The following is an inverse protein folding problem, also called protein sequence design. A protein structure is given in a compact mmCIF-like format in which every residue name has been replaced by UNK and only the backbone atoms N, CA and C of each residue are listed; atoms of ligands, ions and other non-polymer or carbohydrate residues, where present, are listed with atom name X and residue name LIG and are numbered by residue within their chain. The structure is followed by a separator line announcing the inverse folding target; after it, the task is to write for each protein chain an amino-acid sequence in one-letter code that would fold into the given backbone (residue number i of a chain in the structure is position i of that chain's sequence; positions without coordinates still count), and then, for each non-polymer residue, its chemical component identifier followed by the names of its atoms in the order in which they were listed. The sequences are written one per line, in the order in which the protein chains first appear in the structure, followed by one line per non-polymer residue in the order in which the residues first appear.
data_IF_562484826791
#
_entry.id   IF_562484826791
#
_cell.length_a   1.000
_cell.length_b   1.000
_cell.length_c   1.000
_cell.angle_alpha   90.00
_cell.angle_beta   90.00
_cell.angle_gamma   90.00
#
_symmetry.space_group_name_H-M   'P 1'
#
loop_
_entity.id
_entity.type
_entity.pdbx_description
1 polymer ?
#
# COMPACT_ATOMS: atom_id res chain seq x y z
N UNK A 1 18.66 -25.07 1.15
CA UNK A 1 19.08 -24.00 0.64
C UNK A 1 19.81 -23.49 1.88
N UNK A 2 21.31 -23.14 1.60
CA UNK A 2 22.16 -22.86 2.85
C UNK A 2 21.36 -20.90 3.01
N UNK A 3 21.32 -20.41 3.73
CA UNK A 3 21.16 -18.90 4.27
C UNK A 3 22.03 -17.98 3.52
N UNK A 4 23.17 -18.54 2.89
CA UNK A 4 24.20 -18.00 1.99
C UNK A 4 23.07 -17.74 0.51
N UNK A 5 22.34 -18.87 0.26
CA UNK A 5 22.19 -18.54 -1.50
C UNK A 5 20.72 -17.71 -1.17
N UNK A 6 20.16 -17.59 -0.07
CA UNK A 6 19.25 -16.81 -0.23
C UNK A 6 19.57 -15.10 0.05
N UNK A 7 20.36 -14.89 0.44
CA UNK A 7 21.14 -13.11 0.53
C UNK A 7 20.92 -13.12 2.03
N UNK A 8 20.23 -13.68 2.88
CA UNK A 8 20.18 -13.26 4.21
C UNK A 8 20.83 -13.11 5.22
N UNK A 9 20.24 -12.49 6.29
CA UNK A 9 21.95 -11.83 7.18
C UNK A 9 22.06 -13.01 7.99
N UNK A 10 23.15 -13.74 8.51
CA UNK A 10 23.46 -14.88 8.85
C UNK A 10 23.37 -14.32 10.46
N UNK A 11 22.70 -14.69 10.84
CA UNK A 11 22.42 -14.49 12.57
C UNK A 11 23.60 -15.08 13.50
N UNK A 12 24.66 -16.35 13.13
CA UNK A 12 25.49 -16.49 13.31
C UNK A 12 26.76 -15.83 13.65
N UNK A 13 27.25 -15.07 12.46
CA UNK A 13 28.12 -13.66 12.70
C UNK A 13 27.45 -12.65 12.89
N UNK A 14 26.34 -12.52 13.45
CA UNK A 14 25.96 -11.31 14.42
C UNK A 14 26.90 -11.02 15.90
N UNK A 15 27.22 -12.41 16.36
CA UNK A 15 27.95 -12.42 17.62
C UNK A 15 28.77 -12.09 16.84
N UNK A 16 30.09 -12.22 16.31
CA UNK A 16 31.30 -11.78 15.94
C UNK A 16 31.26 -10.56 15.35
N UNK A 17 30.18 -9.41 15.41
CA UNK A 17 29.82 -8.12 14.55
C UNK A 17 30.73 -7.70 13.83
N UNK A 18 31.37 -8.70 12.93
CA UNK A 18 32.50 -8.77 12.28
C UNK A 18 31.51 -6.96 11.13
N UNK A 19 32.91 -6.42 10.40
CA UNK A 19 32.67 -5.12 9.58
C UNK A 19 31.82 -5.40 8.45
N UNK A 20 32.57 -7.02 7.95
CA UNK A 20 31.60 -7.72 6.97
C UNK A 20 29.88 -7.58 6.90
N UNK A 21 29.65 -8.15 8.48
CA UNK A 21 28.32 -8.07 8.52
C UNK A 21 27.56 -6.73 8.75
N UNK A 22 28.26 -5.73 9.80
CA UNK A 22 27.72 -4.60 9.84
C UNK A 22 27.49 -3.75 8.03
N UNK A 23 28.45 -4.07 7.59
CA UNK A 23 27.89 -3.81 6.06
C UNK A 23 26.94 -4.72 5.40
N UNK A 24 26.44 -5.82 5.89
CA UNK A 24 25.34 -6.46 5.66
C UNK A 24 23.98 -5.99 5.97
N UNK A 25 24.44 -5.85 7.22
CA UNK A 25 22.97 -4.71 7.61
C UNK A 25 22.61 -3.23 7.14
N UNK A 26 23.27 -2.70 6.90
CA UNK A 26 23.33 -0.92 6.19
C UNK A 26 22.38 -1.67 4.81
N UNK A 27 22.88 -2.42 4.08
CA UNK A 27 22.13 -3.02 2.60
C UNK A 27 20.86 -2.88 3.31
N UNK A 28 20.38 -4.01 4.34
CA UNK A 28 19.19 -4.38 4.53
C UNK A 28 18.40 -3.05 5.17
N UNK A 29 19.13 -2.45 5.92
CA UNK A 29 18.36 -1.11 6.72
C UNK A 29 18.19 0.01 5.55
N UNK A 30 18.98 0.05 4.67
CA UNK A 30 18.73 0.97 3.44
C UNK A 30 17.24 0.72 2.53
N UNK A 31 17.42 -0.66 2.22
CA UNK A 31 16.58 -1.71 1.47
C UNK A 31 15.14 -1.39 2.42
N UNK A 32 15.06 -1.63 4.11
CA UNK A 32 13.85 -1.54 4.50
C UNK A 32 13.29 0.24 4.29
N UNK A 33 14.23 1.11 4.92
CA UNK A 33 13.91 2.56 4.54
C UNK A 33 13.33 2.54 2.76
N UNK A 34 14.15 2.14 1.79
CA UNK A 34 13.68 2.42 1.10
C UNK A 34 11.68 1.29 0.49
N UNK A 35 11.96 0.41 0.83
CA UNK A 35 10.38 -0.02 0.73
C UNK A 35 9.84 0.44 1.74
N UNK A 36 10.32 1.20 2.96
CA UNK A 36 8.86 2.12 3.71
C UNK A 36 8.94 2.99 2.79
N UNK A 37 9.21 4.05 2.06
CA UNK A 37 8.65 4.77 1.48
C UNK A 37 8.37 4.63 0.62
N UNK A 38 8.36 3.50 -0.08
CA UNK A 38 7.67 2.97 -1.56
C UNK A 38 6.48 2.48 -1.11
N UNK A 39 5.76 1.65 -0.25
CA UNK A 39 4.78 1.54 0.39
C UNK A 39 4.08 2.87 0.62
N UNK A 40 4.71 3.30 1.42
CA UNK A 40 3.88 4.88 1.57
C UNK A 40 3.75 5.63 0.88
N UNK A 41 4.17 5.43 -0.29
CA UNK A 41 4.18 6.39 -1.48
C UNK A 41 2.71 5.65 -2.42
N UNK A 42 3.13 4.54 -2.23
CA UNK A 42 2.10 3.52 -3.10
C UNK A 42 0.48 3.39 -2.68
N UNK A 43 0.36 3.35 -0.94
CA UNK A 43 -0.88 3.78 -0.77
C UNK A 43 -1.27 5.12 -0.62
N UNK A 44 -0.48 6.20 -0.57
CA UNK A 44 -0.76 7.53 -0.91
C UNK A 44 -1.73 7.60 -2.14
N UNK A 45 -0.83 6.89 -3.47
CA UNK A 45 -0.89 7.13 -4.61
C UNK A 45 -2.60 6.07 -5.05
N UNK A 46 -2.84 5.44 -3.94
CA UNK A 46 -4.08 4.33 -4.47
C UNK A 46 -5.29 5.21 -3.95
N UNK A 47 -4.67 5.97 -2.64
CA UNK A 47 -6.00 6.73 -1.97
C UNK A 47 -6.65 8.00 -2.46
N UNK A 48 -5.21 8.49 -3.16
CA UNK A 48 -5.73 9.75 -4.66
C UNK A 48 -6.18 9.22 -5.49
N UNK A 49 -6.16 8.00 -5.98
CA UNK A 49 -7.15 7.41 -7.43
C UNK A 49 -8.56 7.37 -6.80
N UNK A 50 -8.72 6.87 -5.66
CA UNK A 50 -9.89 6.20 -5.08
C UNK A 50 -10.63 7.70 -4.89
N UNK A 51 -10.03 8.69 -4.15
CA UNK A 51 -10.64 10.28 -4.17
C UNK A 51 -11.02 10.73 -5.57
N UNK A 52 -10.09 10.77 -6.34
CA UNK A 52 -10.25 11.07 -8.06
C UNK A 52 -11.41 10.48 -8.69
N UNK A 53 -11.19 9.46 -8.35
CA UNK A 53 -12.02 8.31 -8.79
C UNK A 53 -13.50 8.64 -8.53
N UNK A 54 -13.89 8.92 -6.85
CA UNK A 54 -15.43 9.34 -6.21
C UNK A 54 -15.72 10.46 -6.94
N UNK A 55 -14.77 11.70 -7.15
CA UNK A 55 -15.01 13.02 -7.31
C UNK A 55 -15.81 12.84 -8.67
N UNK A 56 -15.21 12.14 -9.64
CA UNK A 56 -15.70 11.72 -10.98
C UNK A 56 -16.51 11.25 -11.29
N UNK A 57 -17.20 10.24 -10.21
CA UNK A 57 -18.61 9.38 -10.22
C UNK A 57 -19.63 10.80 -9.54
N UNK A 58 -19.28 11.66 -8.86
CA UNK A 58 -20.42 12.25 -8.45
C UNK A 58 -20.07 14.00 -9.15
N UNK A 59 -19.84 13.91 -10.05
CA UNK A 59 -19.96 14.62 -11.38
C UNK A 59 -20.27 14.40 -12.67
N UNK A 60 -19.93 12.72 -12.58
CA UNK A 60 -21.07 12.04 -13.64
C UNK A 60 -22.88 12.10 -13.56
N UNK A 61 -22.28 11.56 -12.07
CA UNK A 61 -24.30 11.65 -11.48
C UNK A 61 -24.74 12.97 -11.26
N UNK A 62 -24.61 14.04 -11.25
CA UNK A 62 -24.55 15.56 -11.68
C UNK A 62 -25.06 15.66 -12.92
N UNK A 63 -23.83 15.27 -14.40
CA UNK A 63 -24.82 15.38 -15.25
C UNK A 63 -25.94 14.50 -15.69
N UNK A 64 -25.92 13.87 -15.43
CA UNK A 64 -27.12 12.74 -15.61
C UNK A 64 -28.31 13.20 -15.04
N UNK A 65 -27.78 13.93 -13.55
CA UNK A 65 -29.71 14.32 -13.26
C UNK A 65 -30.00 15.60 -14.01
N UNK A 66 -28.89 16.61 -14.30
CA UNK A 66 -29.06 18.11 -15.48
C UNK A 66 -29.82 17.28 -16.74
N UNK A 67 -29.49 16.85 -17.45
CA UNK A 67 -29.86 15.51 -18.59
C UNK A 67 -31.50 15.39 -18.61
N UNK A 68 -31.72 14.41 -16.80
CA UNK A 68 -32.84 13.71 -16.84
C UNK A 68 -33.79 14.88 -16.34
N UNK A 69 -33.41 15.87 -15.90
CA UNK A 69 -34.17 17.35 -15.66
C UNK A 69 -34.95 18.21 -17.02
N UNK A 70 -33.69 18.04 -17.79
CA UNK A 70 -33.66 18.60 -18.98
C UNK A 70 -34.87 17.81 -19.99
N UNK A 71 -34.67 16.29 -19.81
CA UNK A 71 -36.23 15.67 -20.93
C UNK A 71 -37.12 16.04 -20.37
N UNK A 72 -37.87 16.32 -18.74
CA UNK A 72 -38.98 16.71 -18.34
C UNK A 72 -39.47 17.50 -18.71
N UNK A 73 -38.65 18.89 -19.46
CA UNK A 73 -39.21 20.19 -19.35
C UNK A 73 -40.35 20.04 -20.92
N UNK A 74 -40.03 19.28 -21.79
CA UNK A 74 -40.96 19.05 -22.94
C UNK A 74 -42.19 19.27 -22.52
N UNK A 75 -42.74 20.77 -23.67
CA UNK A 75 -43.78 21.12 -23.12
C UNK A 75 -45.05 20.60 -24.18
N UNK A 76 -44.37 18.99 -25.12
CA UNK A 76 -45.18 18.45 -26.01
C UNK A 76 -45.34 17.39 -26.03
N UNK A 77 -44.22 16.86 -25.59
CA UNK A 77 -43.91 15.09 -24.66
C UNK A 77 -43.56 14.26 -26.10
N UNK A 78 -42.69 14.08 -25.91
CA UNK A 78 -41.97 13.00 -27.08
C UNK A 78 -41.51 11.94 -26.17
N UNK A 79 -42.64 11.33 -25.85
CA UNK A 79 -42.66 9.78 -24.94
C UNK A 79 -41.41 8.81 -25.13
N UNK A 80 -41.02 8.81 -26.56
CA UNK A 80 -39.77 8.23 -27.36
C UNK A 80 -38.65 8.70 -26.89
N UNK A 81 -38.62 10.33 -26.92
CA UNK A 81 -37.48 10.84 -26.69
C UNK A 81 -36.90 10.78 -24.68
N UNK A 82 -38.09 11.07 -24.32
CA UNK A 82 -37.98 11.07 -22.43
C UNK A 82 -37.76 10.02 -22.04
N UNK A 83 -38.39 8.73 -22.49
CA UNK A 83 -38.04 7.52 -22.70
C UNK A 83 -36.51 7.17 -22.47
N UNK A 84 -35.81 7.59 -24.31
CA UNK A 84 -34.39 7.15 -23.85
C UNK A 84 -33.55 8.08 -23.38
N UNK A 85 -34.02 9.26 -22.81
CA UNK A 85 -33.26 9.62 -22.37
C UNK A 85 -32.87 9.22 -21.02
N UNK A 86 -34.50 8.42 -20.33
CA UNK A 86 -34.24 7.96 -19.00
C UNK A 86 -33.14 6.78 -18.79
N UNK A 87 -32.98 5.63 -20.45
CA UNK A 87 -32.59 4.77 -20.51
C UNK A 87 -31.31 4.72 -20.58
N UNK A 88 -30.43 6.24 -21.12
CA UNK A 88 -28.96 6.74 -20.87
C UNK A 88 -28.61 6.99 -19.53
N UNK A 89 -29.37 7.61 -18.94
CA UNK A 89 -29.20 7.84 -17.13
C UNK A 89 -29.32 6.42 -15.97
N UNK A 90 -29.80 5.69 -16.61
CA UNK A 90 -30.15 4.31 -15.85
C UNK A 90 -28.38 3.20 -16.29
N UNK A 91 -28.26 3.32 -17.61
CA UNK A 91 -26.79 2.99 -18.40
C UNK A 91 -25.30 3.58 -17.52
N UNK A 92 -25.68 4.80 -17.36
CA UNK A 92 -24.97 5.57 -16.85
C UNK A 92 -24.51 5.21 -15.13
N UNK A 93 -25.72 5.22 -14.41
CA UNK A 93 -25.90 4.65 -13.35
C UNK A 93 -24.89 3.16 -12.81
N UNK A 94 -25.21 2.63 -13.95
CA UNK A 94 -24.98 0.93 -13.52
C UNK A 94 -23.44 1.47 -14.13
N UNK A 95 -22.87 1.75 -14.49
CA UNK A 95 -20.99 2.15 -14.84
C UNK A 95 -20.94 2.39 -13.50
N UNK A 96 -20.95 3.34 -12.74
CA UNK A 96 -20.51 4.16 -12.06
C UNK A 96 -21.19 3.12 -10.39
N UNK A 97 -22.05 2.26 -10.80
CA UNK A 97 -22.02 1.03 -9.89
C UNK A 97 -20.97 0.36 -9.78
N UNK A 98 -20.83 -0.52 -10.61
CA UNK A 98 -19.02 -0.83 -11.20
C UNK A 98 -17.94 -0.34 -10.71
N UNK A 99 -18.01 1.32 -10.93
CA UNK A 99 -16.85 1.84 -10.37
C UNK A 99 -17.11 1.86 -8.67
N UNK A 100 -17.57 2.06 -8.13
CA UNK A 100 -18.14 1.87 -6.93
C UNK A 100 -17.53 1.03 -6.35
N UNK A 101 -17.76 -0.62 -6.97
CA UNK A 101 -17.35 -1.78 -6.53
C UNK A 101 -15.97 -2.02 -7.09
N UNK A 102 -15.27 -1.71 -7.81
CA UNK A 102 -14.13 -1.38 -8.14
C UNK A 102 -13.04 -0.73 -7.04
N UNK A 103 -13.74 0.40 -6.56
CA UNK A 103 -13.02 1.38 -5.69
C UNK A 103 -12.82 0.54 -4.28
N UNK A 104 -14.03 0.11 -4.10
CA UNK A 104 -14.25 -0.94 -2.26
C UNK A 104 -13.28 -1.74 -2.58
N UNK A 105 -13.01 -3.12 -3.69
CA UNK A 105 -11.93 -3.75 -4.35
C UNK A 105 -10.81 -3.52 -3.77
N UNK A 106 -10.48 -2.15 -4.74
CA UNK A 106 -9.07 -1.58 -4.35
C UNK A 106 -8.45 -1.27 -3.18
N UNK A 107 -9.47 -0.87 -2.13
CA UNK A 107 -9.20 -0.32 -1.05
C UNK A 107 -9.23 -1.59 0.25
N UNK A 108 -9.62 -2.71 -0.42
CA UNK A 108 -9.46 -3.86 0.58
C UNK A 108 -8.11 -4.87 -0.22
N UNK A 109 -8.17 -4.67 -1.65
CA UNK A 109 -7.26 -5.95 -1.92
C UNK A 109 -5.53 -4.87 -2.27
N UNK A 110 -5.66 -3.69 -1.89
CA UNK A 110 -4.59 -2.98 -2.23
C UNK A 110 -4.12 -2.03 -0.89
N UNK A 111 -4.73 -0.96 -0.72
CA UNK A 111 -4.67 -0.36 0.10
C UNK A 111 -3.99 -0.25 1.71
N UNK A 112 -5.51 -1.53 1.92
CA UNK A 112 -5.59 -1.62 3.39
C UNK A 112 -4.38 -2.93 3.73
N UNK A 113 -3.93 -3.73 2.73
CA UNK A 113 -2.79 -4.79 2.71
C UNK A 113 -0.93 -4.17 3.09
N UNK A 114 -1.21 -2.83 1.91
CA UNK A 114 -0.12 -2.00 2.66
C UNK A 114 0.21 -0.85 3.62
N UNK A 115 -1.05 -0.67 4.15
CA UNK A 115 -1.24 0.16 5.47
C UNK A 115 -1.07 -1.23 6.70
N UNK A 116 -1.41 -2.34 6.19
CA UNK A 116 -0.95 -3.21 7.43
C UNK A 116 0.47 -3.31 7.27
N UNK A 117 1.19 -3.68 6.27
CA UNK A 117 2.54 -3.88 6.04
C UNK A 117 3.40 -2.68 7.17
N UNK A 118 2.53 -1.41 6.39
CA UNK A 118 3.62 -0.09 6.94
C UNK A 118 4.04 0.25 8.21
N UNK A 119 2.40 0.09 9.17
CA UNK A 119 1.51 -0.24 10.42
C UNK A 119 2.55 -1.00 11.34
N UNK A 120 2.48 -2.14 10.68
CA UNK A 120 2.83 -3.80 12.04
C UNK A 120 4.73 -3.36 11.02
N UNK A 121 4.98 -4.19 10.38
CA UNK A 121 6.20 -5.56 10.00
C UNK A 121 7.25 -3.86 9.87
N UNK A 122 7.26 -3.12 9.27
CA UNK A 122 8.03 -2.21 9.08
C UNK A 122 8.04 -0.85 10.34
N UNK A 123 6.87 -0.35 10.34
CA UNK A 123 6.89 -0.15 12.11
C UNK A 123 7.41 -0.52 13.22
N UNK A 124 7.61 -1.91 13.51
CA UNK A 124 8.00 -2.63 14.36
C UNK A 124 9.60 -2.61 14.44
N UNK A 125 9.91 -2.89 12.81
CA UNK A 125 11.34 -2.85 12.56
C UNK A 125 11.79 -1.65 13.02
N UNK A 126 11.89 -0.54 12.66
CA UNK A 126 12.07 0.72 12.62
C UNK A 126 12.23 1.05 13.97
N UNK A 127 10.93 0.78 15.33
CA UNK A 127 10.90 0.42 16.44
C UNK A 127 12.38 -0.39 17.07
N UNK A 128 12.26 -1.81 16.22
CA UNK A 128 13.40 -1.97 16.69
C UNK A 128 14.50 -1.75 16.73
N UNK A 129 15.25 -1.05 15.74
CA UNK A 129 16.40 -0.17 14.90
C UNK A 129 16.65 1.25 16.21
N UNK A 130 15.76 1.40 16.88
CA UNK A 130 15.60 2.81 17.49
C UNK A 130 16.35 2.44 18.80
N UNK A 131 15.68 1.14 19.14
CA UNK A 131 16.23 0.61 20.69
C UNK A 131 17.23 -0.40 20.53
N UNK A 132 17.88 -0.66 19.53
CA UNK A 132 19.37 -1.03 19.07
C UNK A 132 20.23 0.05 19.14
N UNK A 133 19.77 1.22 18.40
CA UNK A 133 20.83 2.11 18.72
C UNK A 133 21.01 2.49 20.33
N UNK A 134 19.91 2.78 21.24
CA UNK A 134 20.16 3.27 22.50
C UNK A 134 20.58 2.14 23.54
N UNK A 135 20.54 0.70 23.31
CA UNK A 135 21.40 -0.09 23.86
C UNK A 135 22.97 -0.31 23.49
N UNK A 136 23.25 -0.07 22.03
CA UNK A 136 24.98 0.17 21.63
C UNK A 136 25.63 1.50 22.46
N UNK A 137 24.21 2.91 22.30
CA UNK A 137 25.17 4.02 23.11
C UNK A 137 25.32 3.09 24.69
N UNK A 138 24.20 2.43 25.55
CA UNK A 138 24.52 1.98 26.67
C UNK A 138 25.65 1.17 27.01
N UNK A 139 25.71 0.37 25.89
CA UNK A 139 26.71 -0.79 25.89
C UNK A 139 28.02 0.27 26.01
N UNK A 140 28.32 0.72 24.64
CA UNK A 140 29.58 1.85 24.65
C UNK A 140 29.95 2.67 25.81
N UNK A 141 29.09 3.03 26.60
CA UNK A 141 29.00 3.98 27.53
C UNK A 141 29.38 3.36 28.51
N UNK A 142 29.23 2.34 29.26
CA UNK A 142 29.30 0.94 30.02
C UNK A 142 31.02 0.78 29.89
N UNK A 143 31.41 0.84 28.92
CA UNK A 143 32.95 0.19 28.09
C UNK A 143 33.44 1.34 28.10
N UNK A 144 33.49 2.66 28.07
CA UNK A 144 34.37 3.56 27.95
C UNK A 144 34.04 4.07 29.99
N UNK A 145 33.48 3.57 31.00
CA UNK A 145 33.74 3.62 32.01
C UNK A 145 34.06 2.87 32.61
N UNK A 146 34.60 1.68 32.30
CA UNK A 146 35.22 0.64 32.57
C UNK A 146 36.86 0.79 32.32
N UNK A 147 37.26 1.30 31.37
CA UNK A 147 38.33 1.76 30.49
C UNK A 147 38.78 2.86 31.13
N UNK A 148 38.08 3.72 31.47
CA UNK A 148 38.24 5.68 31.54
C UNK A 148 39.29 5.55 33.23
N UNK A 149 38.46 4.76 33.91
CA UNK A 149 38.77 4.91 35.32
C UNK A 149 39.61 3.81 36.13
N UNK A 150 40.55 4.28 37.26
CA UNK A 150 40.94 3.41 38.20
C UNK A 150 40.05 3.19 38.93
N UNK A 151 39.37 2.01 39.00
CA UNK A 151 38.72 1.50 40.18
C UNK A 151 38.89 0.35 41.07
N UNK A 152 38.54 0.79 42.78
CA UNK A 152 38.71 -0.42 43.50
C UNK A 152 37.99 -2.08 42.88
N UNK A 153 39.11 -2.88 43.77
CA UNK A 153 38.63 -4.37 42.87
C UNK A 153 37.15 -4.56 42.82
N UNK A 154 36.31 -4.28 44.15
CA UNK A 154 34.83 -4.34 43.93
C UNK A 154 34.00 -3.87 43.25
N UNK A 155 34.39 -2.85 42.97
CA UNK A 155 34.25 -1.67 41.82
C UNK A 155 34.26 -1.99 40.37
N UNK A 156 35.14 -2.58 40.01
CA UNK A 156 35.75 -3.46 39.01
C UNK A 156 34.70 -4.14 38.80
N UNK A 157 34.90 -5.00 39.50
CA UNK A 157 34.35 -6.79 39.21
C UNK A 157 32.39 -5.98 39.02
N UNK A 158 32.02 -5.01 39.79
CA UNK A 158 30.79 -4.45 39.10
C UNK A 158 30.16 -3.96 37.78
N UNK A 159 31.63 -3.21 37.81
CA UNK A 159 31.44 -2.91 36.16
C UNK A 159 31.55 -3.80 35.05
N UNK A 160 32.43 -4.52 35.37
CA UNK A 160 32.54 -5.45 34.46
C UNK A 160 31.41 -6.71 34.36
N UNK A 161 30.19 -6.41 35.22
CA UNK A 161 29.17 -6.86 35.18
C UNK A 161 28.40 -6.47 34.29
N UNK A 162 28.14 -5.14 34.70
CA UNK A 162 27.10 -3.82 33.84
C UNK A 162 27.40 -4.10 32.33
N UNK A 163 29.20 -4.21 31.83
CA UNK A 163 29.40 -4.18 30.84
C UNK A 163 28.39 -5.44 29.88
N UNK A 164 29.06 -6.72 30.45
CA UNK A 164 28.62 -7.83 30.00
C UNK A 164 26.91 -7.94 30.25
N UNK A 165 26.62 -7.09 30.97
CA UNK A 165 24.90 -7.27 30.54
C UNK A 165 24.29 -6.18 29.78
N UNK A 166 24.74 -5.02 29.68
CA UNK A 166 24.70 -4.32 28.26
C UNK A 166 24.81 -5.20 27.22
N UNK A 167 26.20 -5.51 27.37
CA UNK A 167 26.84 -6.58 25.65
C UNK A 167 25.23 -7.11 25.63
N UNK A 168 25.18 -8.20 26.23
CA UNK A 168 24.34 -9.17 26.02
C UNK A 168 23.00 -8.64 25.68
N UNK A 169 22.29 -7.82 26.26
CA UNK A 169 21.28 -6.67 26.06
C UNK A 169 21.42 -6.41 24.25
N UNK A 170 22.26 -5.78 24.09
CA UNK A 170 22.76 -5.05 22.99
C UNK A 170 22.45 -6.42 21.39
N UNK A 171 23.26 -7.63 21.88
CA UNK A 171 23.78 -8.43 20.85
C UNK A 171 22.68 -9.27 20.19
N UNK A 172 21.38 -9.48 21.85
CA UNK A 172 20.15 -9.99 21.51
C UNK A 172 18.86 -9.17 20.92
N UNK A 173 19.49 -7.76 21.11
CA UNK A 173 18.49 -6.58 19.66
C UNK A 173 19.09 -7.18 18.21
N UNK A 174 20.03 -7.33 18.34
CA UNK A 174 20.80 -7.57 16.80
C UNK A 174 20.29 -8.55 16.78
N UNK A 175 20.48 -9.76 16.87
CA UNK A 175 19.75 -10.89 16.57
C UNK A 175 18.40 -10.58 16.15
N UNK A 176 17.40 -10.17 16.93
CA UNK A 176 16.27 -10.07 16.86
C UNK A 176 15.99 -8.82 15.75
N UNK A 177 16.37 -8.11 15.80
CA UNK A 177 16.38 -6.91 14.60
C UNK A 177 16.94 -7.40 13.08
N UNK A 178 18.18 -8.68 12.97
CA UNK A 178 18.58 -9.40 11.61
C UNK A 178 17.12 -10.33 11.61
N UNK A 179 16.55 -11.08 12.27
CA UNK A 179 15.30 -11.81 11.64
C UNK A 179 14.29 -10.87 11.23
N UNK A 180 13.67 -9.13 12.21
CA UNK A 180 13.16 -8.88 11.35
C UNK A 180 13.41 -8.16 9.86
N UNK A 181 14.66 -7.61 9.44
CA UNK A 181 15.36 -7.69 8.08
C UNK A 181 15.09 -8.90 7.17
N UNK A 182 15.33 -10.36 7.61
CA UNK A 182 15.44 -11.34 7.06
C UNK A 182 13.55 -11.15 6.57
N UNK A 183 12.57 -11.37 7.38
CA UNK A 183 11.28 -11.06 7.39
C UNK A 183 10.88 -9.81 6.47
N UNK A 184 11.46 -8.90 6.27
CA UNK A 184 11.03 -7.68 5.71
C UNK A 184 11.51 -8.32 4.15
N UNK A 185 12.82 -8.50 4.23
CA UNK A 185 13.33 -9.17 2.87
C UNK A 185 12.23 -10.20 1.89
N UNK A 186 11.70 -11.04 2.34
CA UNK A 186 10.76 -12.47 1.93
C UNK A 186 9.76 -11.40 1.47
N UNK A 187 8.82 -10.66 2.38
CA UNK A 187 7.43 -10.10 2.41
C UNK A 187 7.62 -9.67 0.58
N UNK A 188 8.50 -9.20 0.11
CA UNK A 188 9.26 -8.41 -0.83
C UNK A 188 8.61 -8.58 -2.35
N UNK A 189 8.54 -10.20 -2.01
CA UNK A 189 8.37 -11.37 -3.71
C UNK A 189 6.50 -11.29 -3.76
N UNK A 190 6.21 -11.80 -2.81
CA UNK A 190 5.04 -12.70 -2.85
C UNK A 190 3.73 -11.08 -2.64
N UNK A 191 3.54 -10.45 -1.61
CA UNK A 191 2.40 -9.73 -1.18
C UNK A 191 2.49 -8.42 -1.60
N UNK A 192 3.97 -8.07 -2.44
CA UNK A 192 3.79 -7.28 -3.54
C UNK A 192 2.97 -7.17 -4.60
N UNK A 193 3.65 -8.49 -5.45
CA UNK A 193 3.12 -9.35 -6.44
C UNK A 193 1.66 -9.15 -6.78
N UNK A 194 1.03 -10.15 -5.77
CA UNK A 194 0.25 -10.31 -5.11
C UNK A 194 -0.62 -8.70 -4.91
N UNK A 195 -0.53 -7.81 -4.76
CA UNK A 195 -1.04 -6.46 -4.92
C UNK A 195 -1.31 -5.88 -6.26
N UNK A 196 -0.55 -5.99 -6.81
CA UNK A 196 -0.47 -5.58 -8.74
C UNK A 196 -0.90 -6.43 -9.41
N UNK A 197 -1.09 -7.50 -9.10
CA UNK A 197 -1.80 -8.53 -9.79
C UNK A 197 -3.40 -8.13 -9.60
N UNK A 198 -3.84 -8.26 -8.31
CA UNK A 198 -5.06 -7.96 -7.60
C UNK A 198 -5.77 -6.75 -8.47
N UNK A 199 -4.41 -5.68 -8.45
CA UNK A 199 -5.16 -4.48 -8.67
C UNK A 199 -5.08 -4.25 -10.64
N UNK A 200 -4.58 -5.05 -11.12
CA UNK A 200 -4.34 -5.81 -12.52
C UNK A 200 -6.11 -6.07 -13.05
N UNK A 201 -5.85 -7.33 -12.57
CA UNK A 201 -7.56 -8.27 -11.98
C UNK A 201 -8.98 -7.07 -12.25
N UNK A 202 -8.95 -6.24 -10.86
CA UNK A 202 -9.98 -4.85 -10.66
C UNK A 202 -10.51 -4.26 -11.82
N UNK A 203 -9.10 -3.76 -12.47
CA UNK A 203 -9.40 -3.05 -13.42
C UNK A 203 -9.81 -3.58 -14.69
N UNK A 204 -9.49 -4.87 -15.16
CA UNK A 204 -9.75 -5.94 -15.94
C UNK A 204 -11.33 -5.53 -15.97
N UNK A 205 -11.75 -6.23 -14.15
CA UNK A 205 -13.29 -6.80 -14.50
C UNK A 205 -14.02 -6.04 -14.44
N UNK A 206 -13.72 -4.44 -13.76
CA UNK A 206 -14.23 -2.67 -14.57
C UNK A 206 -14.77 -2.76 -15.55
N UNK A 207 -13.32 -2.85 -16.03
CA UNK A 207 -13.68 -2.51 -17.80
C UNK A 207 -14.33 -3.13 -18.65
N UNK A 208 -14.26 -4.57 -18.21
CA UNK A 208 -14.81 -5.74 -18.79
C UNK A 208 -16.92 -5.04 -18.53
N UNK A 209 -16.90 -5.09 -17.52
CA UNK A 209 -18.24 -4.86 -17.46
C UNK A 209 -18.69 -3.66 -17.76
N UNK A 210 -18.07 -2.52 -17.45
CA UNK A 210 -18.87 -1.41 -18.65
C UNK A 210 -18.54 -1.33 -19.76
N UNK A 211 -18.01 -2.40 -20.44
CA UNK A 211 -17.43 -2.58 -22.25
C UNK A 211 -19.49 -2.89 -22.12
N UNK A 212 -19.90 -3.77 -21.55
CA UNK A 212 -20.65 -4.97 -21.41
C UNK A 212 -22.11 -4.15 -21.60
N UNK A 213 -22.14 -3.25 -20.51
CA UNK A 213 -23.00 -2.44 -20.19
C UNK A 213 -23.53 -1.35 -21.41
N UNK A 214 -22.63 -0.88 -21.58
CA UNK A 214 -22.81 0.32 -22.66
C UNK A 214 -22.91 -0.33 -24.03
N UNK A 215 -22.28 -1.89 -24.47
CA UNK A 215 -22.29 -2.76 -26.10
C UNK A 215 -24.18 -3.13 -25.45
N UNK A 216 -24.69 -3.43 -24.29
CA UNK A 216 -26.11 -4.06 -24.66
C UNK A 216 -27.32 -2.76 -24.45
N UNK A 217 -26.68 -1.34 -24.27
CA UNK A 217 -27.02 -0.20 -24.66
C UNK A 217 -27.28 0.27 -25.96
N UNK A 218 -26.25 -0.09 -26.72
CA UNK A 218 -25.28 0.16 -28.50
C UNK A 218 -27.19 0.54 -28.93
N UNK A 219 -27.57 -0.50 -29.04
CA UNK A 219 -29.10 -0.66 -30.12
C UNK A 219 -29.76 0.67 -29.93
N UNK A 220 -30.24 0.98 -28.32
CA UNK A 220 -31.14 1.99 -27.61
C UNK A 220 -30.41 3.51 -28.50
N UNK A 221 -29.34 3.55 -28.25
CA UNK A 221 -28.62 4.74 -28.97
C UNK A 221 -29.04 4.64 -30.37
N UNK A 222 -28.70 3.75 -31.12
CA UNK A 222 -28.87 3.30 -32.85
C UNK A 222 -30.18 3.71 -33.07
N UNK A 223 -31.18 3.26 -32.38
CA UNK A 223 -32.60 3.51 -32.53
C UNK A 223 -33.06 4.91 -32.31
N UNK A 224 -32.28 5.73 -31.34
CA UNK A 224 -32.54 7.21 -30.95
C UNK A 224 -32.24 8.35 -31.56
N UNK A 225 -30.73 7.18 -32.89
CA UNK A 225 -29.86 8.43 -33.90
C UNK A 225 -31.57 8.69 -35.19
N UNK A 226 -31.73 7.43 -35.24
CA UNK A 226 -32.62 6.83 -36.68
C UNK A 226 -33.75 8.33 -36.10
N UNK A 227 -33.94 7.88 -34.97
CA UNK A 227 -35.73 8.58 -34.63
C UNK A 227 -35.44 9.87 -34.81
N UNK A 228 -34.12 11.23 -34.27
CA UNK A 228 -33.51 12.17 -34.32
C UNK A 228 -33.45 12.58 -36.33
N UNK A 229 -33.07 11.52 -36.61
CA UNK A 229 -32.99 11.83 -38.30
C UNK A 229 -34.47 12.05 -39.10
N UNK A 230 -35.26 11.11 -38.49
CA UNK A 230 -36.50 11.29 -38.96
C UNK A 230 -37.63 12.71 -38.79
N UNK A 231 -37.27 12.65 -37.88
CA UNK A 231 -37.82 14.04 -36.99
C UNK A 231 -37.27 15.24 -37.63
N UNK A 232 -35.98 15.50 -38.15
CA UNK A 232 -35.40 16.83 -38.38
C UNK A 232 -35.68 16.62 -40.10
N UNK A 233 -36.05 15.78 -41.16
CA UNK A 233 -36.26 15.55 -42.14
C UNK A 233 -37.85 15.92 -42.59
N UNK A 234 -38.76 16.43 -41.50
CA UNK A 234 -39.71 16.27 -41.28
C UNK A 234 -40.14 18.55 -41.30
#
# INVERSE_FOLDING_TARGET
MSCRELGLLDIENSLADSPRYRAQVRKFEEYAQALETGIQGLSKASRQLQASSADYSARQAEVVQRITQLSQLSPMGDATVDQRLADFADVIAEVERNRAMQSEQLQQIVVQPLEELSEGLLAQTKTARRRMDALQSDYESQLARLMGKKMTEPMLEQQEREVECAKSRYVSQQQRLSLDYNRLASVKKIELLEGFLSLMYAQYAFHHQAFSSLRDFEPAMRSLGEHIAQVRHQ
#
